data_IF_936369466522
#
_entry.id   IF_936369466522
#
_cell.length_a   1.000
_cell.length_b   1.000
_cell.length_c   1.000
_cell.angle_alpha   90.00
_cell.angle_beta   90.00
_cell.angle_gamma   90.00
#
_symmetry.space_group_name_H-M   'P 1'
#
loop_
_entity.id
_entity.type
_entity.pdbx_description
1 polymer ?
#
# COMPACT_ATOMS: atom_id res chain seq x y z
N UNK A 1 -8.13 -19.75 -1.95
CA UNK A 1 -8.52 -18.91 -1.40
C UNK A 1 -8.55 -18.48 -0.02
N UNK A 2 -7.88 -17.74 0.63
CA UNK A 2 -7.45 -17.17 2.15
C UNK A 2 -8.67 -17.51 2.71
N UNK A 3 -9.25 -18.32 3.50
CA UNK A 3 -10.51 -18.37 4.35
C UNK A 3 -9.89 -17.31 5.44
N UNK A 4 -10.91 -15.62 5.25
CA UNK A 4 -11.13 -15.13 5.94
C UNK A 4 -11.66 -15.33 7.33
N UNK A 5 -11.33 -15.71 8.27
CA UNK A 5 -11.90 -15.96 9.88
C UNK A 5 -12.39 -15.14 10.71
N UNK A 6 -13.45 -15.32 10.75
CA UNK A 6 -14.37 -14.55 11.69
C UNK A 6 -13.34 -14.39 13.18
N UNK A 7 -13.03 -13.83 14.20
CA UNK A 7 -12.86 -14.32 15.26
C UNK A 7 -13.40 -13.41 16.86
N UNK A 8 -13.71 -13.82 17.61
CA UNK A 8 -14.25 -13.03 18.88
C UNK A 8 -13.42 -12.83 19.94
N UNK A 9 -13.24 -11.64 19.91
CA UNK A 9 -12.05 -11.01 20.96
C UNK A 9 -12.98 -10.59 22.55
N UNK A 10 -12.41 -10.85 23.40
CA UNK A 10 -12.69 -10.01 24.80
C UNK A 10 -12.61 -8.44 24.83
N UNK A 11 -13.53 -7.81 25.28
CA UNK A 11 -13.84 -6.74 25.02
C UNK A 11 -12.63 -5.49 25.79
N UNK A 12 -12.05 -6.21 26.96
CA UNK A 12 -11.12 -5.06 27.67
C UNK A 12 -9.62 -5.98 26.76
N UNK A 13 -9.10 -7.07 26.02
CA UNK A 13 -8.07 -7.07 25.02
C UNK A 13 -8.14 -6.13 23.68
N UNK A 14 -9.69 -5.42 23.22
CA UNK A 14 -9.67 -4.51 22.25
C UNK A 14 -9.18 -3.31 22.83
N UNK A 15 -10.03 -3.48 23.93
CA UNK A 15 -9.77 -1.86 24.77
C UNK A 15 -7.89 -1.70 25.09
N UNK A 16 -7.30 -2.63 25.44
CA UNK A 16 -5.86 -2.90 25.48
C UNK A 16 -5.22 -2.46 24.25
N UNK A 17 -5.57 -3.18 23.23
CA UNK A 17 -4.52 -2.99 21.99
C UNK A 17 -5.40 -1.47 21.46
N UNK A 18 -6.52 -1.15 21.47
CA UNK A 18 -6.25 0.43 21.12
C UNK A 18 -5.79 1.53 21.90
N UNK A 19 -5.67 1.14 23.26
CA UNK A 19 -4.34 2.18 23.97
C UNK A 19 -3.35 1.85 23.70
N UNK A 20 -2.75 0.91 23.38
CA UNK A 20 -1.08 0.78 23.08
C UNK A 20 -1.42 1.22 21.75
N UNK A 21 -2.20 0.89 20.77
CA UNK A 21 -1.96 1.36 18.68
C UNK A 21 -1.97 3.56 19.01
N UNK A 22 -2.93 3.62 20.03
CA UNK A 22 -3.10 5.07 20.10
C UNK A 22 -1.96 5.52 20.38
N UNK A 23 -1.04 5.48 21.28
CA UNK A 23 0.21 6.35 21.18
C UNK A 23 1.27 6.12 20.61
N UNK A 24 1.40 4.69 19.48
CA UNK A 24 1.96 4.84 18.12
C UNK A 24 1.45 5.16 16.67
N UNK A 25 0.27 5.44 16.30
CA UNK A 25 -0.06 5.91 15.71
C UNK A 25 0.39 7.46 15.42
N UNK A 26 0.37 7.68 13.98
CA UNK A 26 0.74 9.26 13.74
C UNK A 26 -0.20 10.86 14.05
N UNK A 27 0.40 11.73 15.15
CA UNK A 27 -0.50 12.82 15.68
C UNK A 27 -1.73 13.29 15.30
N UNK A 28 -2.01 13.53 13.73
CA UNK A 28 -2.63 13.57 12.93
C UNK A 28 -3.89 12.21 12.89
N UNK A 29 -3.59 11.15 12.71
CA UNK A 29 -5.05 10.19 13.25
C UNK A 29 -5.61 9.77 14.16
N UNK A 30 -4.66 10.44 15.70
CA UNK A 30 -5.32 10.21 16.96
C UNK A 30 -6.45 11.24 17.47
N UNK A 31 -7.07 11.22 16.04
CA UNK A 31 -8.43 11.72 16.47
C UNK A 31 -9.24 11.13 16.62
N UNK A 32 -9.16 9.82 15.75
CA UNK A 32 -10.20 8.70 16.07
C UNK A 32 -10.04 7.65 16.65
N UNK A 33 -10.27 7.02 17.11
CA UNK A 33 -10.50 5.95 18.31
C UNK A 33 -10.51 4.23 17.74
N UNK A 34 -10.73 3.12 17.84
CA UNK A 34 -11.29 2.41 17.28
C UNK A 34 -13.02 2.14 17.88
N UNK A 35 -13.49 2.67 16.80
CA UNK A 35 -14.70 2.28 16.98
C UNK A 35 -15.12 0.78 17.37
N UNK A 36 -15.81 0.32 18.33
CA UNK A 36 -16.02 -1.17 18.89
C UNK A 36 -17.32 -1.19 19.54
N UNK A 37 -18.15 0.16 20.43
CA UNK A 37 -18.70 -0.46 21.04
C UNK A 37 -19.93 -0.50 20.45
N UNK A 38 -20.40 -0.31 19.20
CA UNK A 38 -21.67 -0.31 18.65
C UNK A 38 -21.66 -1.94 18.23
N UNK A 39 -20.41 -2.60 17.85
CA UNK A 39 -20.59 -3.94 17.79
C UNK A 39 -20.12 -4.81 19.11
N UNK A 40 -20.43 -4.37 20.84
CA UNK A 40 -19.79 -5.28 21.49
C UNK A 40 -21.57 -6.51 21.43
N UNK A 41 -21.51 -7.63 21.16
CA UNK A 41 -22.45 -8.37 21.44
C UNK A 41 -22.74 -8.40 22.65
N UNK A 42 -24.09 -9.16 22.78
CA UNK A 42 -24.25 -9.71 24.13
C UNK A 42 -23.99 -10.65 25.59
N UNK A 43 -22.31 -10.73 25.22
CA UNK A 43 -21.07 -11.41 25.58
C UNK A 43 -20.18 -10.52 25.86
N UNK A 44 -20.10 -9.22 25.78
CA UNK A 44 -18.37 -8.61 26.08
C UNK A 44 -17.84 -8.81 24.82
N UNK A 45 -18.16 -9.54 23.57
CA UNK A 45 -16.95 -9.66 22.73
C UNK A 45 -17.31 -8.41 21.50
N UNK A 46 -15.75 -8.80 20.76
CA UNK A 46 -15.76 -8.00 19.74
C UNK A 46 -15.42 -8.51 18.80
N UNK A 47 -16.24 -8.57 17.30
CA UNK A 47 -15.73 -9.56 16.29
C UNK A 47 -14.99 -8.90 15.47
N UNK A 48 -14.05 -10.13 15.21
CA UNK A 48 -13.06 -9.56 14.44
C UNK A 48 -12.29 -10.26 13.25
N UNK A 49 -11.92 -9.76 12.20
CA UNK A 49 -11.18 -10.46 10.98
C UNK A 49 -9.72 -11.08 11.32
N UNK A 50 -9.99 -11.99 11.31
CA UNK A 50 -8.40 -12.99 11.23
C UNK A 50 -7.96 -13.09 10.09
N UNK A 51 -6.94 -12.43 9.58
CA UNK A 51 -5.91 -11.97 8.11
C UNK A 51 -4.20 -12.53 8.21
N UNK A 52 -4.26 -12.94 7.42
CA UNK A 52 -2.55 -13.35 7.01
C UNK A 52 -2.35 -12.04 7.06
N UNK A 53 -0.76 -11.99 7.71
CA UNK A 53 -0.16 -10.70 7.46
C UNK A 53 0.83 -11.31 5.91
N UNK A 54 0.57 -10.75 5.05
CA UNK A 54 1.34 -10.77 3.49
C UNK A 54 2.34 -10.02 3.09
N UNK A 55 2.66 -8.61 4.73
CA UNK A 55 3.81 -8.40 4.81
C UNK A 55 5.24 -8.91 5.09
N UNK A 56 4.72 -10.17 5.78
CA UNK A 56 6.00 -11.08 6.99
C UNK A 56 5.90 -12.02 5.80
N UNK A 57 7.07 -12.59 5.79
CA UNK A 57 7.54 -13.98 5.13
C UNK A 57 6.97 -15.44 6.17
N UNK A 58 6.61 -16.04 5.29
CA UNK A 58 6.15 -17.60 6.24
C UNK A 58 7.30 -18.02 6.96
N UNK A 59 6.48 -18.68 8.13
CA UNK A 59 7.56 -18.92 9.30
C UNK A 59 8.68 -20.03 8.86
N UNK A 60 9.32 -19.94 8.99
CA UNK A 60 10.94 -20.04 7.93
C UNK A 60 10.76 -21.78 8.28
N UNK A 61 10.07 -22.80 9.05
CA UNK A 61 9.66 -24.18 9.17
C UNK A 61 9.33 -24.85 7.64
N UNK A 62 9.23 -24.02 6.65
CA UNK A 62 9.31 -24.59 5.12
C UNK A 62 10.04 -24.50 3.83
N UNK A 63 11.10 -23.38 4.36
CA UNK A 63 12.08 -22.76 3.51
C UNK A 63 13.12 -22.72 4.25
N UNK A 64 13.76 -24.13 3.77
CA UNK A 64 15.67 -24.72 4.28
C UNK A 64 16.35 -23.58 3.93
N UNK A 65 17.48 -23.11 4.52
CA UNK A 65 18.70 -22.66 4.77
C UNK A 65 19.18 -21.23 3.98
N UNK A 66 18.59 -19.98 4.20
CA UNK A 66 18.62 -18.85 3.74
C UNK A 66 17.21 -17.72 3.17
N UNK A 67 16.47 -17.46 4.67
CA UNK A 67 15.52 -16.38 4.15
C UNK A 67 16.32 -15.19 4.22
N UNK A 68 16.37 -15.16 2.72
CA UNK A 68 16.29 -13.89 2.54
C UNK A 68 14.95 -12.49 2.94
N UNK A 69 15.49 -11.47 3.15
CA UNK A 69 13.90 -10.39 3.79
C UNK A 69 13.11 -10.58 2.59
N UNK A 70 11.71 -10.62 2.96
CA UNK A 70 10.59 -10.55 2.51
C UNK A 70 10.46 -8.95 2.03
N UNK A 71 10.77 -8.81 0.98
CA UNK A 71 9.74 -7.28 -0.01
C UNK A 71 8.83 -7.73 -0.21
N UNK A 72 7.98 -6.10 0.36
CA UNK A 72 6.26 -6.57 0.30
C UNK A 72 6.60 -5.01 -0.01
N UNK A 73 5.20 -4.72 -1.35
CA UNK A 73 4.94 -3.81 -1.79
C UNK A 73 3.41 -3.45 -1.59
N UNK A 74 3.04 -2.44 -0.83
CA UNK A 74 1.33 -2.06 -1.30
C UNK A 74 1.04 -0.97 -2.13
N UNK A 75 0.16 -1.36 -3.33
CA UNK A 75 0.19 0.11 -3.91
C UNK A 75 -1.16 0.56 -3.86
N UNK A 76 -1.48 1.46 -3.56
CA UNK A 76 -2.89 2.03 -3.78
C UNK A 76 -3.32 2.10 -5.69
N UNK A 77 -3.78 1.26 -5.82
CA UNK A 77 -4.15 1.64 -7.64
C UNK A 77 -5.45 3.01 -7.98
N UNK A 78 -6.29 3.30 -6.94
CA UNK A 78 -7.34 3.95 -7.45
C UNK A 78 -8.10 3.34 -8.45
N UNK A 79 -9.15 4.62 -9.00
CA UNK A 79 -9.79 3.94 -10.39
C UNK A 79 -8.72 4.08 -11.51
N UNK A 80 -8.95 2.72 -12.60
CA UNK A 80 -8.41 3.19 -13.66
C UNK A 80 -9.49 3.11 -14.90
N UNK A 81 -10.65 3.48 -14.28
CA UNK A 81 -11.59 4.03 -15.28
C UNK A 81 -12.00 5.48 -15.75
N UNK A 82 -12.28 5.86 -16.65
CA UNK A 82 -12.68 7.41 -16.89
C UNK A 82 -14.85 6.96 -17.09
N UNK A 83 -15.32 7.88 -16.45
CA UNK A 83 -16.75 7.64 -16.34
C UNK A 83 -17.16 8.32 -18.14
N UNK A 84 -16.46 9.91 -18.26
CA UNK A 84 -16.77 9.62 -20.04
C UNK A 84 -14.93 10.44 -20.67
N UNK A 85 -14.73 10.05 -21.97
CA UNK A 85 -14.05 10.24 -22.94
C UNK A 85 -13.42 11.42 -22.81
N UNK A 86 -13.67 12.44 -22.68
CA UNK A 86 -13.14 13.71 -22.69
C UNK A 86 -13.49 14.81 -21.48
N UNK A 87 -13.59 13.87 -20.15
CA UNK A 87 -13.79 14.53 -18.81
C UNK A 87 -12.55 14.04 -17.72
N UNK A 88 -11.62 14.67 -17.20
CA UNK A 88 -10.38 14.35 -16.56
C UNK A 88 -10.72 13.21 -15.43
N UNK A 89 -9.86 12.44 -14.79
CA UNK A 89 -10.36 11.28 -13.99
C UNK A 89 -10.25 11.45 -12.88
N UNK A 90 -11.16 10.75 -11.78
CA UNK A 90 -12.07 10.77 -10.95
C UNK A 90 -10.50 11.76 -9.45
N UNK A 91 -9.52 10.62 -9.89
CA UNK A 91 -8.60 11.08 -9.25
C UNK A 91 -7.43 12.30 -9.71
N UNK A 92 -7.52 13.08 -10.76
CA UNK A 92 -7.31 13.92 -11.59
C UNK A 92 -8.27 15.33 -10.85
N UNK A 93 -9.46 15.15 -10.90
CA UNK A 93 -10.15 16.09 -9.99
C UNK A 93 -10.06 16.25 -8.61
N UNK A 94 -10.50 15.19 -7.85
CA UNK A 94 -10.10 15.22 -6.95
C UNK A 94 -8.23 15.95 -6.50
N UNK A 95 -7.50 15.99 -7.27
CA UNK A 95 -6.28 16.74 -6.71
C UNK A 95 -5.90 18.27 -6.97
N UNK A 96 -7.31 18.50 -8.72
CA UNK A 96 -7.36 19.65 -8.74
C UNK A 96 -8.27 20.80 -7.40
N UNK A 97 -9.11 19.74 -6.92
CA UNK A 97 -9.90 20.31 -6.14
C UNK A 97 -9.14 20.54 -4.28
N UNK A 98 -8.48 19.54 -4.46
CA UNK A 98 -7.15 19.46 -3.05
C UNK A 98 -6.13 20.46 -3.37
N UNK A 99 -5.94 20.66 -4.57
CA UNK A 99 -4.65 21.65 -4.84
C UNK A 99 -5.47 23.49 -4.94
N UNK A 100 -6.56 23.19 -5.05
CA UNK A 100 -7.16 24.91 -5.22
C UNK A 100 -6.80 25.32 -6.91
N UNK A 101 -6.18 25.03 -7.88
CA UNK A 101 -5.63 25.02 -8.79
C UNK A 101 -5.95 23.86 -10.11
N UNK A 102 -6.01 24.59 -10.89
CA UNK A 102 -6.08 23.98 -12.55
C UNK A 102 -4.92 23.54 -13.02
N UNK A 103 -4.59 22.16 -12.62
CA UNK A 103 -3.35 21.15 -12.87
C UNK A 103 -3.07 21.46 -14.43
N UNK A 104 -2.09 21.50 -15.31
CA UNK A 104 -1.60 21.43 -16.10
C UNK A 104 -1.75 19.65 -17.02
N UNK A 105 -2.27 19.38 -18.27
CA UNK A 105 -2.03 18.16 -18.57
C UNK A 105 -0.77 16.76 -17.90
N UNK A 106 0.63 17.57 -18.02
CA UNK A 106 1.96 17.06 -17.61
C UNK A 106 1.53 16.47 -16.05
N UNK A 107 1.21 17.31 -15.42
CA UNK A 107 1.14 17.16 -13.99
C UNK A 107 0.29 16.19 -13.63
N UNK A 108 -1.40 16.01 -14.21
CA UNK A 108 -2.10 15.25 -13.51
C UNK A 108 -1.57 13.83 -14.65
N UNK A 109 -0.61 13.39 -15.63
CA UNK A 109 -1.07 11.95 -16.19
C UNK A 109 0.21 11.19 -15.37
N UNK A 110 0.95 11.73 -14.33
CA UNK A 110 1.79 10.83 -13.52
C UNK A 110 1.43 10.78 -12.28
N UNK A 111 0.31 10.96 -11.72
CA UNK A 111 -0.53 10.91 -10.79
C UNK A 111 -1.73 10.19 -10.71
N UNK A 112 -2.12 10.30 -12.15
CA UNK A 112 -3.57 9.77 -12.34
C UNK A 112 -3.13 8.30 -12.24
N UNK A 113 -4.31 7.15 -11.66
CA UNK A 113 -4.39 5.83 -11.63
C UNK A 113 -4.25 5.38 -13.17
N UNK A 114 -4.80 6.22 -14.22
CA UNK A 114 -5.00 5.71 -15.66
C UNK A 114 -3.51 5.00 -16.11
N UNK A 115 -2.82 5.79 -15.91
CA UNK A 115 -1.58 5.30 -16.64
C UNK A 115 -1.21 3.47 -15.53
N UNK A 116 -1.59 3.43 -14.34
CA UNK A 116 -0.85 2.08 -14.31
C UNK A 116 -1.79 0.92 -14.94
N UNK A 117 -3.09 1.42 -15.20
CA UNK A 117 -4.31 0.88 -15.92
C UNK A 117 -3.80 0.43 -18.10
N UNK A 118 -2.98 1.42 -18.32
CA UNK A 118 -2.68 1.29 -19.88
C UNK A 118 -2.61 0.34 -20.57
N UNK A 119 -1.78 -0.99 -19.98
CA UNK A 119 -0.93 -1.69 -20.74
C UNK A 119 -0.11 -1.81 -21.56
N UNK A 120 0.58 -0.17 -21.49
CA UNK A 120 1.92 -0.27 -21.96
C UNK A 120 2.90 -0.36 -20.61
N UNK A 121 3.59 -0.90 -20.46
CA UNK A 121 4.98 -1.24 -19.65
C UNK A 121 5.74 0.00 -19.50
N UNK A 122 6.28 0.53 -20.13
CA UNK A 122 6.61 2.01 -20.07
C UNK A 122 5.94 3.19 -19.43
N UNK A 123 4.64 3.01 -19.54
CA UNK A 123 3.84 4.29 -19.22
C UNK A 123 3.35 3.67 -17.32
N UNK A 124 3.31 2.20 -17.14
CA UNK A 124 3.09 1.87 -16.24
C UNK A 124 4.20 2.33 -15.27
N UNK A 125 5.75 1.59 -15.52
CA UNK A 125 6.82 1.73 -15.08
C UNK A 125 7.10 2.96 -14.61
N UNK A 126 6.55 4.52 -15.79
CA UNK A 126 6.63 5.95 -14.80
C UNK A 126 5.79 6.36 -13.93
N UNK A 127 4.27 5.09 -13.98
CA UNK A 127 3.77 5.74 -13.11
C UNK A 127 4.29 5.18 -11.81
N UNK A 128 4.89 3.83 -12.05
CA UNK A 128 5.43 3.58 -10.28
C UNK A 128 6.42 3.98 -9.61
N UNK A 129 7.25 4.69 -10.64
CA UNK A 129 8.27 5.46 -10.41
C UNK A 129 7.75 6.74 -9.58
N UNK A 130 7.18 7.33 -10.29
CA UNK A 130 6.06 8.82 -9.63
C UNK A 130 6.15 8.66 -7.80
N UNK A 131 5.07 7.24 -8.31
CA UNK A 131 4.45 7.14 -6.62
C UNK A 131 5.29 7.04 -5.11
N UNK A 132 6.88 6.12 -6.20
CA UNK A 132 8.12 6.04 -5.34
C UNK A 132 8.82 6.87 -5.01
N UNK A 133 8.01 8.50 -5.48
CA UNK A 133 9.26 9.43 -5.38
C UNK A 133 8.74 10.24 -3.78
N UNK A 134 9.47 10.64 -2.91
CA UNK A 134 9.42 11.10 -1.39
C UNK A 134 8.55 11.79 -1.08
N UNK A 135 7.41 12.36 -1.65
CA UNK A 135 6.85 13.39 -1.46
C UNK A 135 5.67 13.13 -1.57
N UNK A 136 5.41 11.63 -2.21
CA UNK A 136 3.83 10.78 -2.69
C UNK A 136 3.43 10.03 -1.91
N UNK A 137 4.35 9.68 -0.33
CA UNK A 137 3.86 8.32 0.34
C UNK A 137 2.87 7.75 0.90
N UNK A 138 2.00 8.21 0.42
CA UNK A 138 0.08 7.87 0.75
C UNK A 138 0.12 6.24 -0.42
N UNK A 139 0.16 6.54 -1.65
CA UNK A 139 0.09 5.33 -2.64
C UNK A 139 0.66 3.93 -3.08
N UNK A 140 1.87 4.51 -2.41
CA UNK A 140 2.97 3.65 -2.18
C UNK A 140 3.45 3.52 -0.86
N UNK A 141 3.51 2.04 -0.68
CA UNK A 141 4.50 1.72 0.35
C UNK A 141 5.31 0.61 0.38
N UNK A 142 6.38 0.12 0.94
CA UNK A 142 7.53 -0.85 0.42
C UNK A 142 7.70 -1.05 2.27
N UNK A 143 7.63 -2.51 2.22
CA UNK A 143 7.56 -2.57 3.94
C UNK A 143 9.05 -4.33 3.45
N UNK A 144 9.98 -4.28 4.42
CA UNK A 144 10.68 -5.87 4.94
C UNK A 144 10.45 -6.51 5.59
N UNK A 145 10.59 -7.27 5.80
CA UNK A 145 9.85 -8.44 6.80
C UNK A 145 8.87 -8.19 7.87
N UNK A 146 7.57 -7.05 7.21
CA UNK A 146 6.61 -6.50 8.06
C UNK A 146 6.93 -5.56 8.72
N UNK A 147 8.05 -4.60 8.28
CA UNK A 147 8.05 -3.20 8.88
C UNK A 147 8.40 -2.58 7.93
N UNK A 148 7.51 -1.28 7.46
CA UNK A 148 7.74 -0.14 7.13
C UNK A 148 9.22 0.87 6.76
N UNK A 149 9.45 0.14 5.33
CA UNK A 149 11.02 0.89 4.55
C UNK A 149 10.94 1.85 4.22
N UNK A 150 11.46 2.66 4.23
CA UNK A 150 11.40 4.20 3.38
C UNK A 150 12.13 3.69 2.21
N UNK A 151 11.20 3.85 0.52
CA UNK A 151 12.12 3.82 -0.32
C UNK A 151 13.31 4.09 -0.80
N UNK A 152 13.94 5.46 0.17
CA UNK A 152 15.30 5.99 0.05
C UNK A 152 16.01 5.11 1.04
N UNK A 153 15.30 4.14 1.83
CA UNK A 153 16.54 3.37 3.08
C UNK A 153 16.98 2.44 2.70
N UNK A 154 16.04 2.04 1.55
CA UNK A 154 16.75 0.46 1.11
C UNK A 154 17.97 0.30 0.30
N UNK A 155 19.03 -0.67 0.60
CA UNK A 155 20.05 -0.43 -0.38
C UNK A 155 20.14 -0.31 -1.47
N UNK A 156 20.48 0.78 -2.33
CA UNK A 156 20.24 0.71 -3.43
C UNK A 156 21.06 -0.34 -3.93
N UNK A 157 20.64 -0.82 -5.56
CA UNK A 157 21.58 -1.34 -5.95
C UNK A 157 23.05 -0.35 -6.41
N UNK A 158 24.14 -1.05 -6.10
CA UNK A 158 25.38 -0.34 -6.32
C UNK A 158 24.70 -0.19 -7.87
N UNK A 159 25.45 1.04 -8.20
CA UNK A 159 25.15 1.46 -9.70
C UNK A 159 25.85 0.76 -10.57
N UNK A 160 26.57 -0.71 -10.61
CA UNK A 160 26.58 -1.61 -11.49
C UNK A 160 25.50 -2.67 -11.71
N UNK A 161 24.15 -2.81 -10.55
CA UNK A 161 23.70 -3.76 -10.75
C UNK A 161 21.94 -2.94 -11.08
N UNK A 162 21.58 -1.58 -11.35
CA UNK A 162 20.46 -1.33 -11.59
C UNK A 162 20.32 -1.41 -13.26
N UNK A 163 21.40 -1.87 -13.83
CA UNK A 163 21.40 -2.53 -15.55
C UNK A 163 20.49 -4.05 -15.72
N UNK A 164 20.70 -4.67 -13.79
CA UNK A 164 20.94 -5.78 -14.26
C UNK A 164 18.70 -6.38 -14.04
N UNK A 165 17.74 -5.77 -13.57
CA UNK A 165 16.53 -5.51 -13.49
C UNK A 165 15.77 -5.06 -14.71
N UNK A 166 16.74 -4.11 -15.38
CA UNK A 166 15.77 -4.22 -16.61
C UNK A 166 16.35 -5.18 -17.96
N UNK A 167 17.06 -5.88 -17.81
CA UNK A 167 17.53 -6.58 -18.83
C UNK A 167 16.80 -8.28 -17.81
N UNK A 168 16.38 -8.66 -17.43
CA UNK A 168 15.80 -9.56 -16.61
C UNK A 168 14.62 -9.74 -16.64
N UNK A 169 14.12 -8.38 -16.83
CA UNK A 169 12.46 -8.00 -17.56
C UNK A 169 11.97 -7.68 -19.17
N UNK A 170 13.48 -7.82 -19.75
CA UNK A 170 13.70 -8.10 -21.14
C UNK A 170 13.29 -9.21 -21.60
N UNK A 171 14.54 -10.13 -20.62
CA UNK A 171 14.57 -11.42 -21.22
C UNK A 171 13.46 -13.15 -20.58
N UNK A 172 12.42 -12.57 -20.49
CA UNK A 172 11.69 -13.77 -20.34
C UNK A 172 10.81 -13.75 -21.04
N UNK A 173 10.58 -15.18 -22.22
CA UNK A 173 9.93 -15.62 -23.28
C UNK A 173 8.30 -15.48 -22.65
N UNK A 174 7.36 -15.00 -22.81
CA UNK A 174 5.79 -15.72 -22.97
C UNK A 174 5.56 -17.22 -23.47
#
# INVERSE_FOLDING_TARGET
>A
VDRQQVVALPIDCVRAIDAHIFSERPHRERQQRLSFEEYVGARGRVLALRQRNLLEAPPVSELGVGASPLLAVEIRLGCGLRELSDAPSRHALAAQVAAGELWTESETSTRDPLALFSGDRVRVAAALRSRLDRTAGRDLRVFVDGRPAHPAALPGPDRRGARSLTAELEGCPL
#
